data_IF_611925673073
#
_entry.id   IF_611925673073
#
_cell.length_a   1.000
_cell.length_b   1.000
_cell.length_c   1.000
_cell.angle_alpha   90.00
_cell.angle_beta   90.00
_cell.angle_gamma   90.00
#
_symmetry.space_group_name_H-M   'P 1'
#
loop_
_entity.id
_entity.type
_entity.pdbx_description
1 polymer ?
#
# COMPACT_ATOMS: atom_id res chain seq x y z
N UNK A 1 -22.02 -5.65 -2.40
CA UNK A 1 -22.02 -4.45 -3.98
C UNK A 1 -20.06 -5.04 -4.53
N UNK A 2 -20.56 -5.15 -5.99
CA UNK A 2 -19.38 -5.92 -6.64
C UNK A 2 -18.24 -4.65 -5.85
N UNK A 3 -17.15 -5.62 -5.42
CA UNK A 3 -15.69 -4.86 -5.53
C UNK A 3 -15.34 -4.25 -6.82
N UNK A 4 -16.10 -2.77 -7.50
CA UNK A 4 -15.18 -2.45 -8.37
C UNK A 4 -14.28 -1.46 -7.51
N UNK A 5 -13.36 -1.84 -9.24
CA UNK A 5 -12.38 -0.43 -8.79
C UNK A 5 -13.03 0.66 -9.46
N UNK A 6 -12.35 2.03 -8.82
CA UNK A 6 -13.10 3.29 -9.23
C UNK A 6 -12.10 4.15 -9.84
N UNK A 7 -11.75 4.73 -10.69
CA UNK A 7 -10.54 5.51 -11.27
C UNK A 7 -10.64 7.03 -11.18
N UNK A 8 -10.17 7.76 -11.05
CA UNK A 8 -10.44 9.16 -11.01
C UNK A 8 -10.63 9.56 -12.50
N UNK A 9 -12.23 10.34 -12.37
CA UNK A 9 -12.46 11.07 -13.81
C UNK A 9 -11.35 11.92 -14.09
N UNK A 10 -10.31 12.05 -14.98
CA UNK A 10 -9.62 13.45 -15.00
C UNK A 10 -10.11 14.30 -15.93
N UNK A 11 -11.83 14.02 -16.69
CA UNK A 11 -12.09 14.80 -17.47
C UNK A 11 -12.67 15.96 -16.38
N UNK A 12 -12.94 15.94 -15.25
CA UNK A 12 -13.27 16.71 -13.99
C UNK A 12 -12.22 17.03 -13.05
N UNK A 13 -11.26 16.27 -13.10
CA UNK A 13 -10.06 17.13 -12.03
C UNK A 13 -9.48 17.54 -12.59
N UNK A 14 -9.65 18.92 -12.43
CA UNK A 14 -8.88 20.41 -13.06
C UNK A 14 -7.12 20.22 -12.27
N UNK A 15 -6.52 20.31 -12.62
CA UNK A 15 -5.13 19.79 -11.96
C UNK A 15 -4.91 20.89 -10.46
N UNK A 16 -5.12 20.07 -9.51
CA UNK A 16 -5.09 20.19 -8.17
C UNK A 16 -4.06 19.58 -7.70
N UNK A 17 -2.97 19.20 -7.56
CA UNK A 17 -2.21 18.49 -5.83
C UNK A 17 -3.56 18.53 -5.13
N UNK A 18 -4.61 19.41 -4.39
CA UNK A 18 -5.01 19.29 -3.32
C UNK A 18 -6.01 17.81 -3.74
N UNK A 19 -6.50 17.83 -4.63
CA UNK A 19 -7.71 16.64 -4.93
C UNK A 19 -7.16 14.88 -4.16
N UNK A 20 -5.69 14.21 -4.53
CA UNK A 20 -5.54 13.12 -3.42
C UNK A 20 -5.22 13.70 -2.50
N UNK A 21 -4.82 14.77 -1.80
CA UNK A 21 -4.66 14.99 -0.96
C UNK A 21 -5.48 14.73 0.25
N UNK A 22 -7.03 15.56 0.01
CA UNK A 22 -8.20 15.25 0.36
C UNK A 22 -9.26 14.14 0.47
N UNK A 23 -9.29 13.38 -0.85
CA UNK A 23 -9.81 12.52 -1.08
C UNK A 23 -9.62 11.57 0.25
N UNK A 24 -9.05 11.07 0.79
CA UNK A 24 -9.08 10.58 1.95
C UNK A 24 -10.43 10.77 3.23
N UNK A 25 -10.93 12.04 3.20
CA UNK A 25 -11.71 13.06 3.73
C UNK A 25 -12.98 12.62 2.74
N UNK A 26 -12.71 13.46 1.88
CA UNK A 26 -14.37 13.69 1.07
C UNK A 26 -14.46 12.60 0.27
N UNK A 27 -14.00 11.20 0.15
CA UNK A 27 -14.39 10.08 -1.32
C UNK A 27 -15.86 9.94 -1.27
N UNK A 28 -16.14 10.27 -0.25
CA UNK A 28 -18.17 9.81 -0.40
C UNK A 28 -18.80 11.38 -1.32
N UNK A 29 -18.65 12.27 -0.98
CA UNK A 29 -18.96 13.41 -1.58
C UNK A 29 -18.69 13.50 -3.20
N UNK A 30 -17.39 13.16 -3.23
CA UNK A 30 -16.38 13.17 -4.64
C UNK A 30 -17.34 11.84 -5.32
N UNK A 31 -17.23 10.93 -4.97
CA UNK A 31 -17.75 9.94 -6.06
C UNK A 31 -19.31 10.06 -5.90
N UNK A 32 -20.29 10.81 -5.56
CA UNK A 32 -21.78 11.22 -5.58
C UNK A 32 -21.14 12.48 -6.53
N UNK A 33 -20.64 12.82 -6.60
CA UNK A 33 -20.47 13.77 -7.66
C UNK A 33 -19.71 13.79 -9.18
N UNK A 34 -19.49 12.02 -9.09
CA UNK A 34 -19.24 11.71 -10.62
C UNK A 34 -17.46 12.22 -11.08
N UNK A 35 -16.87 12.40 -9.82
CA UNK A 35 -14.93 12.48 -9.63
C UNK A 35 -14.77 11.45 -9.70
N UNK A 36 -14.99 9.68 -10.16
CA UNK A 36 -15.07 8.73 -9.80
C UNK A 36 -15.81 7.52 -11.00
N UNK A 37 -14.57 7.02 -11.82
CA UNK A 37 -15.23 6.22 -12.47
C UNK A 37 -15.63 5.04 -12.34
N UNK A 38 -16.61 4.10 -12.39
CA UNK A 38 -16.18 2.76 -11.94
C UNK A 38 -15.73 1.36 -13.04
N UNK A 39 -14.62 0.45 -12.90
CA UNK A 39 -14.86 -0.52 -13.81
C UNK A 39 -15.20 -1.45 -13.56
N UNK A 40 -16.09 -1.73 -14.60
CA UNK A 40 -17.36 -2.47 -14.70
C UNK A 40 -17.26 -4.20 -14.74
N UNK A 41 -15.57 -4.54 -15.51
CA UNK A 41 -15.26 -5.67 -15.52
C UNK A 41 -14.46 -6.11 -14.22
N UNK A 42 -13.87 -7.68 -14.51
CA UNK A 42 -13.08 -7.76 -13.92
C UNK A 42 -11.85 -7.57 -14.33
N UNK A 43 -10.52 -6.78 -13.59
CA UNK A 43 -9.51 -6.98 -13.77
C UNK A 43 -8.55 -6.75 -12.32
N UNK A 44 -7.16 -7.10 -13.36
CA UNK A 44 -6.45 -6.87 -12.53
C UNK A 44 -5.15 -5.48 -13.19
N UNK A 45 -4.67 -5.40 -11.55
CA UNK A 45 -3.33 -4.22 -12.69
C UNK A 45 -1.82 -4.13 -12.40
N UNK A 46 -1.14 -4.15 -13.08
CA UNK A 46 -0.01 -3.64 -13.09
C UNK A 46 1.04 -2.51 -12.57
N UNK A 47 0.97 -1.94 -11.58
CA UNK A 47 1.46 -0.71 -11.44
C UNK A 47 3.02 -0.82 -11.12
N UNK A 48 3.81 0.22 -11.88
CA UNK A 48 4.91 0.60 -12.16
C UNK A 48 5.28 1.81 -11.84
N UNK A 49 6.24 2.20 -10.46
CA UNK A 49 7.00 3.57 -10.32
C UNK A 49 8.41 3.10 -10.58
N UNK A 50 8.92 4.66 -11.65
CA UNK A 50 9.88 4.64 -12.13
C UNK A 50 10.50 5.77 -11.41
N UNK A 51 11.76 5.73 -10.46
CA UNK A 51 12.22 6.63 -10.05
C UNK A 51 14.06 7.23 -10.52
N UNK A 52 14.00 8.15 -10.20
CA UNK A 52 15.98 8.30 -10.26
C UNK A 52 16.49 7.27 -10.51
N UNK A 53 16.63 6.25 -9.24
CA UNK A 53 17.22 5.38 -8.94
C UNK A 53 16.95 3.71 -9.91
N UNK A 54 15.69 3.24 -9.89
CA UNK A 54 15.33 2.22 -10.19
C UNK A 54 13.70 2.40 -10.31
N UNK A 55 13.51 1.06 -10.52
CA UNK A 55 11.68 1.14 -10.76
C UNK A 55 11.32 0.13 -10.03
N UNK A 56 10.24 -0.05 -9.20
CA UNK A 56 9.00 -0.75 -8.93
C UNK A 56 8.62 -0.73 -9.19
N UNK A 57 8.33 -2.44 -9.24
CA UNK A 57 6.73 -2.87 -9.93
C UNK A 57 5.95 -3.78 -9.28
N UNK A 58 4.67 -4.03 -9.11
CA UNK A 58 3.85 -5.17 -8.83
C UNK A 58 2.52 -5.25 -9.15
N UNK A 59 1.87 -5.96 -8.74
CA UNK A 59 0.44 -6.53 -9.01
C UNK A 59 -0.29 -5.76 -8.01
N UNK A 60 -1.99 -4.60 -8.31
CA UNK A 60 -2.75 -4.66 -7.48
C UNK A 60 -4.28 -5.35 -8.00
N UNK A 61 -4.47 -5.53 -7.01
CA UNK A 61 -5.77 -6.69 -6.69
C UNK A 61 -6.46 -6.12 -5.53
N UNK A 62 -7.92 -7.25 -6.04
CA UNK A 62 -8.82 -7.62 -4.65
C UNK A 62 -8.29 -9.36 -3.93
N UNK A 63 -7.99 -9.09 -2.85
CA UNK A 63 -7.30 -10.15 -2.31
C UNK A 63 -8.26 -10.48 -1.37
N UNK A 64 -8.93 -12.04 -1.37
CA UNK A 64 -9.84 -12.23 -0.06
C UNK A 64 -9.52 -11.89 1.41
N UNK A 65 -10.20 -11.35 1.80
CA UNK A 65 -9.96 -11.17 3.64
C UNK A 65 -9.36 -12.73 4.29
N UNK A 66 -10.06 -13.80 3.91
CA UNK A 66 -10.10 -15.44 4.15
C UNK A 66 -8.11 -15.75 4.23
N UNK A 67 -7.91 -14.98 2.91
CA UNK A 67 -6.17 -15.27 3.31
C UNK A 67 -5.66 -14.95 4.36
N UNK A 68 -5.95 -13.67 4.80
CA UNK A 68 -5.49 -13.00 6.60
C UNK A 68 -5.99 -14.34 7.82
N UNK A 69 -7.18 -14.37 7.54
CA UNK A 69 -7.87 -15.50 8.87
C UNK A 69 -7.19 -16.71 8.26
N UNK A 70 -6.49 -17.72 7.32
CA UNK A 70 -5.98 -18.53 7.28
C UNK A 70 -4.45 -18.44 7.08
N UNK A 71 -3.93 -17.28 7.56
CA UNK A 71 -2.51 -16.64 7.63
C UNK A 71 -1.53 -17.10 6.16
N UNK A 72 -2.37 -17.30 5.38
CA UNK A 72 -1.53 -16.81 4.59
C UNK A 72 -1.40 -15.38 4.11
N UNK A 73 -1.76 -14.41 4.96
CA UNK A 73 -0.92 -12.96 4.77
C UNK A 73 -0.40 -12.93 5.92
N UNK A 74 0.50 -12.66 6.27
CA UNK A 74 1.31 -12.47 7.66
C UNK A 74 1.90 -10.89 8.20
N UNK A 75 1.35 -10.63 9.48
CA UNK A 75 1.66 -9.55 9.69
C UNK A 75 3.27 -9.64 10.34
N UNK A 76 3.83 -8.48 10.71
CA UNK A 76 5.38 -8.18 11.59
C UNK A 76 5.11 -7.56 12.46
N UNK A 77 4.08 -6.36 12.79
CA UNK A 77 3.70 -5.82 13.98
C UNK A 77 2.57 -5.80 14.29
N UNK A 78 2.12 -5.61 15.71
CA UNK A 78 0.72 -5.43 16.27
C UNK A 78 0.49 -3.81 15.51
N UNK A 79 -1.45 -4.04 15.57
CA UNK A 79 -1.93 -2.94 15.72
C UNK A 79 -2.26 -2.03 16.82
N UNK A 80 -2.31 -0.51 16.94
CA UNK A 80 -2.98 -0.17 18.05
C UNK A 80 -4.07 0.09 18.36
N UNK A 81 -5.02 -0.13 19.25
CA UNK A 81 -6.34 -0.25 19.62
C UNK A 81 -7.16 0.78 19.08
N UNK A 82 -6.55 2.08 19.56
CA UNK A 82 -7.00 3.70 19.49
C UNK A 82 -7.18 3.97 18.28
N UNK A 83 -6.09 3.39 16.88
CA UNK A 83 -5.93 3.44 15.75
C UNK A 83 -7.23 2.87 14.91
N UNK A 84 -6.98 1.94 15.33
CA UNK A 84 -8.23 0.59 14.44
C UNK A 84 -9.73 1.33 14.99
N UNK A 85 -10.25 1.94 16.06
CA UNK A 85 -11.47 2.00 15.56
C UNK A 85 -11.98 3.33 14.92
N UNK A 86 -10.67 4.62 15.16
CA UNK A 86 -10.75 5.67 14.16
C UNK A 86 -11.09 5.31 12.84
N UNK A 87 -9.88 4.23 12.07
CA UNK A 87 -9.91 3.71 10.91
C UNK A 87 -11.12 2.86 10.45
N UNK A 88 -11.82 2.25 11.33
CA UNK A 88 -13.21 1.50 11.32
C UNK A 88 -14.61 2.60 10.94
N UNK A 89 -14.23 3.63 11.78
CA UNK A 89 -15.04 4.18 11.54
C UNK A 89 -15.10 5.41 10.12
N UNK A 90 -13.93 5.58 9.59
CA UNK A 90 -13.62 6.32 8.23
C UNK A 90 -14.17 5.08 7.22
N UNK A 91 -13.69 3.68 7.67
CA UNK A 91 -14.27 2.95 6.46
C UNK A 91 -15.43 2.67 6.31
N UNK A 92 -16.43 2.64 7.47
CA UNK A 92 -17.69 2.67 7.80
C UNK A 92 -18.14 4.15 6.63
N UNK A 93 -17.80 5.04 6.69
CA UNK A 93 -18.52 6.39 6.62
C UNK A 93 -17.96 6.31 4.84
N UNK A 94 -17.05 5.76 4.94
CA UNK A 94 -16.56 5.76 2.71
C UNK A 94 -17.00 4.98 2.25
N UNK A 95 -17.71 3.94 2.66
CA UNK A 95 -18.09 2.45 2.24
C UNK A 95 -16.46 2.03 1.19
N UNK A 96 -15.43 2.24 1.25
CA UNK A 96 -14.49 1.94 0.04
C UNK A 96 -12.88 2.59 0.71
N UNK A 97 -12.41 1.38 0.55
CA UNK A 97 -10.88 1.37 0.47
C UNK A 97 -9.92 2.59 -0.55
N UNK A 98 -9.49 3.24 0.32
CA UNK A 98 -8.58 4.52 -0.33
C UNK A 98 -7.10 4.41 -0.93
N UNK A 99 -6.62 3.43 -0.16
CA UNK A 99 -5.01 3.21 -0.03
C UNK A 99 -5.09 1.58 -0.23
N UNK A 100 -3.98 1.19 -0.94
CA UNK A 100 -3.97 -0.42 -0.98
C UNK A 100 -2.98 -1.16 0.08
N UNK A 101 -3.32 -1.69 0.50
CA UNK A 101 -2.24 -2.90 1.40
C UNK A 101 -1.01 -3.12 0.77
N UNK A 102 0.35 -2.99 1.27
CA UNK A 102 1.53 -3.41 0.88
C UNK A 102 1.42 -4.81 1.21
N UNK A 103 1.05 -5.58 0.06
CA UNK A 103 1.65 -6.88 0.56
C UNK A 103 3.40 -7.11 -0.69
N UNK A 104 4.08 -8.07 0.50
CA UNK A 104 5.23 -8.41 -0.18
C UNK A 104 5.18 -9.98 -0.27
N UNK A 105 6.27 -10.77 -1.29
CA UNK A 105 6.03 -12.21 -1.03
C UNK A 105 7.72 -12.34 -2.10
N UNK A 106 8.06 -13.70 -1.55
CA UNK A 106 9.37 -14.33 -2.11
C UNK A 106 9.25 -14.36 -3.72
N UNK A 107 10.53 -13.86 -4.20
CA UNK A 107 10.46 -13.50 -5.98
C UNK A 107 10.48 -15.03 -6.32
N UNK A 108 9.88 -14.52 -7.57
CA UNK A 108 8.96 -15.97 -8.52
C UNK A 108 9.04 -14.83 -9.40
N UNK A 109 9.79 -15.99 -10.75
CA UNK A 109 10.47 -16.22 -11.77
C UNK A 109 9.59 -15.71 -12.60
N UNK A 110 8.69 -17.19 -12.36
CA UNK A 110 7.32 -16.92 -13.46
C UNK A 110 6.13 -15.98 -13.42
N UNK A 111 6.52 -15.10 -12.45
CA UNK A 111 5.39 -14.38 -11.93
C UNK A 111 5.94 -13.04 -12.85
N UNK A 112 7.15 -12.44 -12.47
CA UNK A 112 7.84 -11.52 -13.02
C UNK A 112 7.76 -11.70 -14.62
N UNK A 113 8.14 -12.99 -15.03
CA UNK A 113 8.06 -12.76 -16.15
C UNK A 113 6.56 -12.38 -16.97
N UNK A 114 5.19 -12.46 -16.56
CA UNK A 114 4.44 -12.80 -16.39
C UNK A 114 3.71 -11.24 -16.42
N UNK A 115 4.62 -10.74 -15.46
CA UNK A 115 3.92 -8.86 -15.56
C UNK A 115 4.87 -8.27 -16.89
N UNK A 116 5.89 -8.34 -17.18
CA UNK A 116 6.96 -8.18 -18.07
C UNK A 116 5.76 -8.34 -19.71
N UNK A 117 5.26 -9.47 -19.70
CA UNK A 117 4.53 -9.33 -21.22
C UNK A 117 3.24 -8.90 -21.02
N UNK A 118 2.77 -8.23 -19.63
CA UNK A 118 1.44 -7.91 -20.11
C UNK A 118 1.89 -5.87 -20.01
N UNK A 119 3.16 -5.84 -19.81
CA UNK A 119 3.62 -4.13 -20.10
C UNK A 119 3.97 -4.22 -21.74
N UNK A 120 3.91 -5.32 -22.13
CA UNK A 120 4.08 -5.17 -23.83
C UNK A 120 2.94 -4.29 -24.43
N UNK A 121 1.54 -4.50 -23.82
CA UNK A 121 0.35 -4.33 -23.96
C UNK A 121 0.46 -2.09 -24.01
N UNK A 122 -0.67 -1.37 -24.51
CA UNK A 122 -0.98 -0.21 -23.80
C UNK A 122 -0.98 0.34 -22.48
N UNK A 123 -0.12 1.06 -21.83
CA UNK A 123 -0.66 1.68 -20.65
C UNK A 123 -2.26 2.37 -20.63
N UNK A 124 -2.71 1.68 -19.44
CA UNK A 124 -4.02 1.83 -19.17
C UNK A 124 -3.89 3.89 -18.59
N UNK A 125 -3.07 4.12 -17.55
CA UNK A 125 -2.99 5.22 -16.92
C UNK A 125 -1.22 5.47 -16.92
N UNK A 126 -0.89 6.41 -17.31
CA UNK A 126 0.03 7.20 -16.87
C UNK A 126 0.43 8.50 -17.10
N UNK A 127 1.50 9.00 -15.52
CA UNK A 127 1.26 10.43 -15.45
C UNK A 127 2.43 10.30 -14.52
N UNK A 128 2.85 11.93 -13.87
CA UNK A 128 4.13 12.20 -13.06
C UNK A 128 3.73 12.72 -11.63
N UNK A 129 4.81 12.57 -10.94
CA UNK A 129 4.40 12.67 -9.36
C UNK A 129 5.57 13.34 -8.86
N UNK A 130 5.70 14.62 -8.43
CA UNK A 130 7.33 15.04 -8.74
C UNK A 130 8.08 14.55 -9.73
N UNK A 131 9.64 13.97 -9.38
CA UNK A 131 10.57 13.50 -10.17
C UNK A 131 9.96 11.88 -10.51
N UNK A 132 8.91 11.04 -10.15
CA UNK A 132 8.37 9.73 -10.00
C UNK A 132 7.29 9.76 -11.02
N UNK A 133 7.54 8.43 -12.26
CA UNK A 133 6.39 8.62 -13.40
C UNK A 133 5.56 7.22 -12.56
N UNK A 134 4.74 7.01 -12.87
CA UNK A 134 4.01 6.52 -12.69
C UNK A 134 3.29 5.63 -13.74
N UNK A 135 2.67 4.06 -14.04
CA UNK A 135 2.62 3.54 -15.08
C UNK A 135 1.79 2.77 -14.44
N UNK A 136 0.27 2.39 -14.95
CA UNK A 136 -0.59 1.55 -14.72
C UNK A 136 -1.01 0.73 -15.75
N UNK A 137 -1.28 -0.77 -16.06
CA UNK A 137 -1.66 -1.56 -17.37
C UNK A 137 -2.79 -2.39 -17.08
N UNK A 138 -3.79 -2.28 -17.29
CA UNK A 138 -4.87 -2.93 -17.26
C UNK A 138 -5.00 -4.64 -17.82
N UNK A 139 -5.46 -5.62 -16.81
CA UNK A 139 -5.57 -6.86 -17.55
C UNK A 139 -6.76 -7.06 -17.22
N UNK A 140 -7.70 -7.79 -17.92
CA UNK A 140 -8.50 -8.05 -18.07
C UNK A 140 -9.52 -8.85 -18.62
N UNK A 141 -8.59 -9.84 -19.69
CA UNK A 141 -8.84 -11.21 -19.91
C UNK A 141 -8.40 -12.57 -18.95
N UNK A 142 -9.59 -13.08 -19.52
CA UNK A 142 -10.11 -14.06 -18.28
C UNK A 142 -8.82 -15.11 -18.35
N UNK A 143 -8.29 -15.56 -19.30
CA UNK A 143 -7.11 -16.32 -19.50
C UNK A 143 -6.00 -16.27 -18.99
N UNK A 144 -5.52 -14.72 -18.57
CA UNK A 144 -4.29 -14.28 -18.49
C UNK A 144 -4.53 -13.81 -16.77
N UNK A 145 -5.55 -13.72 -16.34
CA UNK A 145 -5.61 -13.39 -14.93
C UNK A 145 -6.06 -14.47 -14.64
N UNK A 146 -6.63 -15.62 -14.54
CA UNK A 146 -6.84 -17.21 -14.15
C UNK A 146 -5.26 -17.66 -14.12
N UNK A 147 -4.26 -17.25 -15.50
CA UNK A 147 -2.88 -17.64 -15.25
C UNK A 147 -2.17 -17.22 -13.91
N UNK A 148 -1.99 -16.00 -13.77
CA UNK A 148 -1.49 -15.25 -12.73
C UNK A 148 -1.96 -16.03 -11.24
N UNK A 149 -3.41 -16.29 -10.66
CA UNK A 149 -4.08 -16.32 -9.83
C UNK A 149 -3.55 -18.35 -9.60
N UNK A 150 -3.19 -19.02 -10.89
CA UNK A 150 -2.61 -19.94 -10.56
C UNK A 150 -1.13 -20.14 -10.16
N UNK A 151 -0.37 -18.96 -10.80
CA UNK A 151 0.92 -19.23 -10.27
C UNK A 151 1.16 -18.55 -8.74
N UNK A 152 0.28 -17.42 -8.63
CA UNK A 152 -0.09 -17.10 -7.01
C UNK A 152 -0.10 -18.12 -6.10
N UNK A 153 -1.45 -19.35 -6.50
CA UNK A 153 -1.70 -20.68 -6.00
C UNK A 153 -0.57 -21.87 -5.98
N UNK A 154 -0.06 -21.72 -6.79
CA UNK A 154 1.43 -22.72 -7.21
C UNK A 154 2.51 -22.72 -6.56
N UNK A 155 3.32 -20.96 -6.78
CA UNK A 155 4.42 -20.80 -6.21
C UNK A 155 4.56 -19.69 -4.99
N UNK A 156 3.23 -19.06 -4.40
CA UNK A 156 3.66 -17.94 -3.68
C UNK A 156 3.39 -18.95 -2.11
N UNK A 157 4.40 -19.06 -1.14
CA UNK A 157 3.72 -19.90 -0.10
C UNK A 157 3.26 -18.73 0.84
N UNK A 158 3.57 -17.69 0.79
CA UNK A 158 2.72 -16.51 1.72
C UNK A 158 3.25 -15.17 1.55
N UNK A 159 2.47 -14.55 1.74
CA UNK A 159 2.52 -13.08 1.90
C UNK A 159 2.72 -12.20 3.12
N UNK A 160 3.48 -11.50 3.01
CA UNK A 160 3.88 -10.36 4.26
C UNK A 160 3.51 -8.97 4.15
N UNK A 161 2.20 -8.49 4.99
CA UNK A 161 1.93 -7.47 4.52
C UNK A 161 3.42 -6.37 5.24
N UNK A 162 3.69 -5.31 4.12
CA UNK A 162 5.11 -4.41 4.45
C UNK A 162 4.56 -3.28 4.80
N UNK A 163 2.82 -2.85 4.44
CA UNK A 163 2.55 -1.49 4.97
C UNK A 163 0.93 -1.93 4.86
N UNK A 164 0.00 -1.42 6.01
CA UNK A 164 -0.90 -1.60 5.95
C UNK A 164 -1.58 -2.49 7.08
N UNK A 165 -1.10 -2.68 8.11
CA UNK A 165 -1.67 -3.89 9.17
C UNK A 165 -2.61 -3.08 9.67
N UNK A 166 -3.46 -2.22 10.26
CA UNK A 166 -4.17 -1.68 10.47
C UNK A 166 -5.45 -2.10 9.39
N UNK A 167 -4.72 -1.77 8.40
CA UNK A 167 -6.05 -1.56 7.29
C UNK A 167 -6.74 -3.19 6.91
N UNK A 168 -5.56 -4.24 6.76
CA UNK A 168 -6.09 -5.34 7.07
C UNK A 168 -7.22 -6.04 7.98
N UNK A 169 -6.58 -5.76 9.51
CA UNK A 169 -7.09 -6.03 10.81
C UNK A 169 -8.29 -5.51 10.82
N UNK A 170 -8.67 -4.15 10.01
CA UNK A 170 -9.85 -3.74 10.00
C UNK A 170 -10.95 -3.85 9.52
N UNK A 171 -10.34 -4.40 8.04
CA UNK A 171 -11.17 -5.25 6.95
C UNK A 171 -12.17 -6.42 7.78
N UNK A 172 -10.85 -7.24 8.32
CA UNK A 172 -11.10 -8.30 9.09
C UNK A 172 -12.29 -8.10 9.66
N UNK A 173 -12.40 -7.65 10.99
CA UNK A 173 -12.87 -6.85 11.70
C UNK A 173 -14.52 -6.54 11.31
N UNK A 174 -14.21 -6.10 10.28
CA UNK A 174 -15.70 -4.95 9.81
C UNK A 174 -16.14 -6.02 8.76
N UNK A 175 -15.46 -7.16 8.39
CA UNK A 175 -16.00 -8.22 7.63
C UNK A 175 -17.01 -9.36 8.81
N UNK A 176 -16.39 -9.83 9.41
CA UNK A 176 -16.88 -10.33 10.84
C UNK A 176 -18.34 -9.81 11.67
N UNK A 177 -18.01 -8.15 11.53
CA UNK A 177 -19.29 -7.35 12.29
C UNK A 177 -20.51 -7.30 11.38
N UNK A 178 -20.08 -7.60 10.13
CA UNK A 178 -21.34 -7.54 8.96
C UNK A 178 -21.81 -9.16 8.47
N UNK A 179 -21.15 -10.06 8.96
CA UNK A 179 -21.10 -11.53 8.73
C UNK A 179 -20.96 -11.66 7.25
N UNK A 180 -19.94 -10.78 6.62
CA UNK A 180 -20.24 -10.88 4.96
C UNK A 180 -18.39 -10.88 4.80
N UNK A 181 -18.13 -11.59 3.61
CA UNK A 181 -16.85 -11.64 3.57
C UNK A 181 -16.59 -10.55 2.46
N UNK A 182 -15.15 -10.11 2.81
CA UNK A 182 -14.76 -8.72 2.03
C UNK A 182 -13.23 -8.87 1.46
N UNK A 183 -13.20 -8.48 0.59
CA UNK A 183 -11.50 -8.19 0.07
C UNK A 183 -10.61 -7.26 0.47
N UNK A 184 -9.48 -7.49 0.35
CA UNK A 184 -8.13 -6.12 0.43
C UNK A 184 -8.47 -5.84 -1.15
N UNK A 185 -7.98 -4.28 -0.91
CA UNK A 185 -7.37 -3.36 -2.15
C UNK A 185 -5.86 -3.73 -1.84
N UNK A 186 -5.59 -4.72 -2.70
CA UNK A 186 -3.96 -4.79 -2.12
C UNK A 186 -2.91 -4.58 -3.20
N UNK A 187 -1.61 -3.98 -2.89
CA UNK A 187 -0.58 -4.19 -4.25
C UNK A 187 0.53 -5.05 -3.27
N UNK A 188 1.06 -6.23 -4.82
CA UNK A 188 1.66 -6.74 -4.23
C UNK A 188 2.93 -6.85 -4.99
N UNK A 189 3.94 -6.89 -4.26
CA UNK A 189 5.62 -6.57 -5.02
C UNK A 189 6.53 -7.96 -4.45
N UNK A 190 7.01 -8.45 -5.52
CA UNK A 190 8.05 -9.11 -4.92
C UNK A 190 9.16 -8.61 -4.16
N UNK A 191 9.36 -9.63 -3.38
CA UNK A 191 10.38 -9.01 -2.43
C UNK A 191 12.14 -8.12 -3.24
N UNK A 192 12.36 -8.58 -4.28
CA UNK A 192 13.38 -7.92 -5.70
C UNK A 192 12.67 -6.58 -5.89
N UNK A 193 11.14 -6.29 -5.59
CA UNK A 193 10.33 -4.67 -5.73
C UNK A 193 10.16 -4.58 -4.48
N UNK A 194 10.80 -4.45 -3.62
CA UNK A 194 10.74 -3.68 -2.28
C UNK A 194 12.14 -3.26 -1.88
N UNK A 195 11.99 -2.36 -1.07
CA UNK A 195 13.33 -1.73 -0.17
C UNK A 195 13.24 -1.51 1.14
N UNK A 196 13.63 -1.97 1.89
CA UNK A 196 13.41 -2.00 3.44
C UNK A 196 14.51 -1.14 4.12
N UNK A 197 14.05 0.31 4.40
CA UNK A 197 14.76 0.98 5.29
C UNK A 197 14.76 1.72 6.39
N UNK A 198 15.51 1.74 7.40
CA UNK A 198 15.75 2.26 8.62
C UNK A 198 14.58 2.97 9.31
N UNK A 199 13.91 2.92 10.23
CA UNK A 199 13.38 3.67 10.50
C UNK A 199 14.19 4.92 11.42
N UNK A 200 14.15 6.45 11.27
CA UNK A 200 14.97 6.82 12.08
C UNK A 200 14.27 7.86 12.73
N UNK A 201 14.50 8.07 14.24
CA UNK A 201 13.55 8.95 15.13
C UNK A 201 14.60 10.15 15.23
N UNK A 202 13.99 10.93 15.40
CA UNK A 202 14.28 12.92 16.04
C UNK A 202 13.41 12.82 17.02
N UNK A 203 14.30 13.19 18.37
CA UNK A 203 14.00 13.50 19.47
C UNK A 203 14.78 15.47 19.49
N UNK A 204 13.72 16.18 19.81
CA UNK A 204 13.72 17.50 19.35
C UNK A 204 13.39 18.09 20.99
N UNK A 205 14.17 19.38 21.91
CA UNK A 205 13.84 20.12 22.17
C UNK A 205 14.39 19.75 24.19
N UNK A 206 15.26 18.50 24.17
CA UNK A 206 15.63 18.39 25.26
C UNK A 206 17.00 19.20 25.59
N UNK A 207 16.50 19.83 26.65
CA UNK A 207 17.41 20.79 27.71
C UNK A 207 19.01 19.91 27.21
N UNK A 208 19.88 21.07 27.30
CA UNK A 208 21.47 20.71 27.33
C UNK A 208 21.41 19.85 28.88
N UNK A 209 21.36 20.32 29.81
CA UNK A 209 21.78 19.58 31.20
C UNK A 209 20.08 18.57 31.36
N UNK A 210 19.64 18.23 30.33
CA UNK A 210 18.98 17.06 30.46
C UNK A 210 19.32 15.54 29.41
N UNK A 211 20.54 16.07 29.03
CA UNK A 211 21.08 15.03 28.24
C UNK A 211 21.95 14.14 28.43
N UNK A 212 23.00 13.99 29.27
CA UNK A 212 23.23 13.55 30.02
C UNK A 212 22.92 12.29 30.12
N UNK A 213 21.87 12.35 31.51
CA UNK A 213 20.76 12.23 32.13
C UNK A 213 20.24 10.93 31.26
N UNK A 214 19.46 11.74 30.10
CA UNK A 214 18.73 10.85 28.97
C UNK A 214 20.01 9.97 28.38
N UNK A 215 21.15 10.04 27.88
CA UNK A 215 22.11 9.09 27.34
C UNK A 215 22.62 8.30 28.28
N UNK A 216 22.74 8.69 29.92
CA UNK A 216 22.71 7.63 30.73
C UNK A 216 21.93 6.76 30.64
N UNK A 217 20.49 6.79 30.80
CA UNK A 217 18.96 5.98 30.83
C UNK A 217 19.38 4.82 29.45
N UNK A 218 19.19 5.79 28.57
CA UNK A 218 19.33 4.71 27.11
C UNK A 218 20.60 3.68 27.16
N UNK A 219 21.60 4.10 28.07
CA UNK A 219 22.70 3.11 27.65
C UNK A 219 22.59 2.20 28.48
N UNK A 220 21.34 1.89 29.28
CA UNK A 220 20.84 0.78 29.63
C UNK A 220 20.59 -0.58 29.00
N UNK A 221 20.40 -0.38 27.46
CA UNK A 221 19.24 -0.97 26.52
C UNK A 221 20.53 -1.20 25.52
N UNK A 222 21.19 -0.05 25.24
CA UNK A 222 22.09 0.08 23.78
C UNK A 222 23.37 0.69 23.97
N UNK A 223 24.21 0.46 23.45
CA UNK A 223 25.53 1.06 23.06
C UNK A 223 25.37 2.27 22.50
N UNK A 224 26.03 3.41 22.98
CA UNK A 224 25.97 5.07 22.77
C UNK A 224 27.06 5.58 22.04
N UNK A 225 27.02 5.84 21.40
CA UNK A 225 28.42 6.46 20.20
C UNK A 225 28.13 7.52 19.99
N UNK A 226 28.85 9.04 19.64
CA UNK A 226 28.43 9.95 19.22
C UNK A 226 28.75 9.79 17.28
N UNK A 227 27.29 10.34 16.67
CA UNK A 227 28.06 9.76 15.77
C UNK A 227 28.70 10.50 14.61
N UNK A 228 29.85 10.45 13.81
CA UNK A 228 30.61 10.23 13.19
C UNK A 228 30.41 11.53 11.46
N UNK A 229 29.05 11.21 12.01
CA UNK A 229 28.39 11.72 10.53
C UNK A 229 27.54 13.13 11.21
N UNK A 230 27.68 14.07 11.18
CA UNK A 230 26.71 15.35 11.46
C UNK A 230 25.79 15.12 10.41
N UNK A 231 24.35 15.46 10.98
CA UNK A 231 23.01 15.02 10.58
C UNK A 231 22.68 16.17 10.50
N UNK A 232 23.31 17.17 8.81
CA UNK A 232 23.06 18.17 8.30
C UNK A 232 21.41 18.52 8.11
N UNK A 233 20.60 19.01 8.46
CA UNK A 233 18.86 19.32 8.36
C UNK A 233 18.94 19.77 6.73
N UNK A 234 19.51 18.40 5.81
CA UNK A 234 18.45 18.94 4.77
C UNK A 234 17.91 17.83 4.94
N UNK A 235 16.86 17.68 5.14
CA UNK A 235 15.28 17.06 4.73
C UNK A 235 15.40 15.92 5.04
N UNK A 236 14.80 15.27 6.24
CA UNK A 236 14.21 14.23 6.60
C UNK A 236 12.77 14.36 5.82
N UNK A 237 13.11 13.73 4.41
CA UNK A 237 11.65 12.79 4.12
C UNK A 237 10.60 12.18 4.95
#
# INVERSE_FOLDING_TARGET
MPSSILFPNFDRIEPSSHFFADVKYDFLPLYENDYFKPNNRPAIYIYRIDTQQRFYQGITAAVPIEAYWKGDIKGHEGTLEMKEKQQLDLLKERKAQIKPVLLTYATVPAIENWILKQQSNRPFIHFKQGENKHTIWEVHQAEQIADIQQLFAEQVVQTYIADGHHRTTITAKYAEEIGQPLHLYCTLFSSSQVEILSFNRVVEGIPERNLEGLIKHLSNWCMIEPSKISICQQSIV
#
